data_IF_845919428415
#
_entry.id   IF_845919428415
#
_cell.length_a   1.000
_cell.length_b   1.000
_cell.length_c   1.000
_cell.angle_alpha   90.00
_cell.angle_beta   90.00
_cell.angle_gamma   90.00
#
_symmetry.space_group_name_H-M   'P 1'
#
loop_
_entity.id
_entity.type
_entity.pdbx_description
1 polymer ?
#
# COMPACT_ATOMS: atom_id res chain seq x y z
N UNK A 1 1.80 -19.08 18.85
CA UNK A 1 3.11 -18.11 18.89
C UNK A 1 3.65 -17.40 19.52
N UNK A 2 4.01 -17.37 20.66
CA UNK A 2 4.31 -16.50 21.73
C UNK A 2 5.53 -16.41 21.29
N UNK A 3 5.32 -14.52 21.21
CA UNK A 3 6.48 -13.46 21.02
C UNK A 3 7.01 -13.61 22.22
N UNK A 4 8.43 -13.92 22.40
CA UNK A 4 8.95 -14.04 23.36
C UNK A 4 10.23 -12.82 22.45
N UNK A 5 9.65 -11.54 22.93
CA UNK A 5 11.34 -10.75 22.45
C UNK A 5 12.28 -10.84 23.04
N UNK A 6 13.37 -11.57 22.43
CA UNK A 6 14.64 -11.92 22.90
C UNK A 6 15.42 -10.39 22.72
N UNK A 7 16.02 -9.61 24.01
CA UNK A 7 16.59 -8.55 24.10
C UNK A 7 17.81 -8.08 22.71
N UNK A 8 18.25 -9.50 22.57
CA UNK A 8 18.49 -9.40 20.83
C UNK A 8 18.19 -8.99 19.57
N UNK A 9 16.90 -9.24 19.60
CA UNK A 9 16.01 -8.85 18.29
C UNK A 9 15.52 -7.52 18.37
N UNK A 10 15.09 -6.60 19.23
CA UNK A 10 15.16 -5.40 19.29
C UNK A 10 15.61 -4.31 19.41
N UNK A 11 17.58 -5.07 19.72
CA UNK A 11 18.81 -4.27 19.73
C UNK A 11 19.21 -3.81 18.26
N UNK A 12 19.06 -5.06 17.37
CA UNK A 12 19.64 -5.00 16.18
C UNK A 12 18.95 -3.59 15.25
N UNK A 13 17.64 -3.56 15.60
CA UNK A 13 17.00 -2.08 14.69
C UNK A 13 17.55 -0.58 15.26
N UNK A 14 17.50 -1.15 16.87
CA UNK A 14 17.77 -0.06 17.52
C UNK A 14 18.98 0.57 17.09
N UNK A 15 20.22 0.01 17.02
CA UNK A 15 21.73 0.13 16.96
C UNK A 15 21.40 0.55 14.55
N UNK A 16 20.52 -0.15 14.11
CA UNK A 16 20.97 0.40 13.02
C UNK A 16 20.17 1.62 12.62
N UNK A 17 19.37 1.98 13.33
CA UNK A 17 18.59 3.51 13.24
C UNK A 17 20.09 4.26 14.03
N UNK A 18 20.25 4.35 15.38
CA UNK A 18 21.28 4.83 15.88
C UNK A 18 22.44 5.14 15.23
N UNK A 19 23.24 3.92 13.82
CA UNK A 19 24.18 4.16 13.26
C UNK A 19 24.02 5.11 11.97
N UNK A 20 22.68 4.96 11.48
CA UNK A 20 21.77 6.01 10.63
C UNK A 20 22.18 7.45 10.73
N UNK A 21 21.90 7.67 12.15
CA UNK A 21 21.66 9.09 12.68
C UNK A 21 23.19 9.32 12.59
N UNK A 22 24.10 8.80 13.06
CA UNK A 22 25.26 9.17 13.44
C UNK A 22 25.78 9.17 12.27
N UNK A 23 25.98 8.25 11.10
CA UNK A 23 26.69 8.33 9.99
C UNK A 23 25.70 9.60 8.86
N UNK A 24 24.77 9.91 9.04
CA UNK A 24 23.71 11.23 8.41
C UNK A 24 24.85 12.01 9.39
N UNK A 25 24.97 12.18 9.97
CA UNK A 25 25.21 13.47 10.99
C UNK A 25 26.65 14.03 10.82
N UNK A 26 27.43 12.36 10.78
CA UNK A 26 28.73 12.76 10.31
C UNK A 26 29.22 13.45 9.07
N UNK A 27 28.06 13.19 7.75
CA UNK A 27 28.03 13.72 6.74
C UNK A 27 27.63 14.88 6.66
N UNK A 28 26.70 15.50 7.50
CA UNK A 28 26.55 16.96 7.49
C UNK A 28 27.37 17.48 8.26
N UNK A 29 28.35 17.51 9.23
CA UNK A 29 29.32 17.81 9.58
C UNK A 29 30.54 17.54 8.42
N UNK A 30 30.23 17.19 7.75
CA UNK A 30 31.15 17.23 6.47
C UNK A 30 31.48 18.44 5.72
N UNK A 31 29.78 18.55 5.59
CA UNK A 31 29.35 19.64 4.64
C UNK A 31 29.13 21.03 5.60
N UNK A 32 29.47 21.30 6.88
CA UNK A 32 29.95 22.31 7.22
C UNK A 32 28.39 23.11 8.10
N UNK A 33 27.38 21.71 8.48
CA UNK A 33 26.13 22.14 8.77
C UNK A 33 26.17 21.47 10.11
N UNK A 34 25.41 22.25 11.50
CA UNK A 34 25.06 21.45 12.24
C UNK A 34 23.57 20.20 12.22
N UNK A 35 24.92 19.04 12.64
CA UNK A 35 23.48 17.85 12.68
C UNK A 35 22.46 18.04 14.08
N UNK A 36 22.52 18.72 15.05
CA UNK A 36 21.75 18.81 15.80
C UNK A 36 20.80 19.73 15.41
N UNK A 37 20.80 20.58 15.15
CA UNK A 37 19.99 21.97 14.42
C UNK A 37 19.23 21.17 13.24
N UNK A 38 20.18 20.47 12.45
CA UNK A 38 19.18 19.92 11.44
C UNK A 38 18.01 18.58 12.15
N UNK A 39 18.31 18.04 12.57
CA UNK A 39 17.79 16.86 13.43
C UNK A 39 16.75 17.57 14.09
N UNK A 40 16.91 18.79 15.12
CA UNK A 40 16.10 19.12 15.88
C UNK A 40 14.99 19.92 15.09
N UNK A 41 15.09 20.18 13.75
CA UNK A 41 14.42 21.01 12.47
C UNK A 41 13.34 20.25 11.90
N UNK A 42 14.45 18.76 11.72
CA UNK A 42 13.82 17.94 11.25
C UNK A 42 12.29 17.56 11.74
N UNK A 43 12.52 16.94 13.51
CA UNK A 43 11.59 16.57 14.54
C UNK A 43 10.37 17.87 14.47
N UNK A 44 11.12 18.82 14.73
CA UNK A 44 9.91 20.05 15.08
C UNK A 44 8.86 20.11 13.64
N UNK A 45 9.86 19.95 12.68
CA UNK A 45 8.90 20.14 11.34
C UNK A 45 7.46 18.94 10.77
N UNK A 46 8.24 17.92 11.46
CA UNK A 46 7.71 16.57 11.17
C UNK A 46 6.57 16.20 12.23
N UNK A 47 7.16 16.49 13.63
CA UNK A 47 6.12 16.41 15.00
C UNK A 47 5.60 17.41 15.68
N UNK A 48 5.94 18.74 15.40
CA UNK A 48 6.15 19.92 16.30
C UNK A 48 4.88 20.75 16.11
N UNK A 49 4.42 20.22 15.26
CA UNK A 49 2.29 21.02 14.82
C UNK A 49 2.18 19.75 13.78
N UNK A 50 0.82 20.52 14.11
CA UNK A 50 -0.58 20.02 13.28
C UNK A 50 -0.26 19.59 11.48
N UNK A 51 -0.05 20.18 11.14
CA UNK A 51 0.70 20.39 9.30
C UNK A 51 1.48 19.30 9.25
N UNK A 52 2.54 19.43 10.36
CA UNK A 52 3.73 18.19 9.93
C UNK A 52 2.98 16.73 10.28
N UNK A 53 2.57 16.93 11.45
CA UNK A 53 1.99 15.22 12.08
C UNK A 53 0.77 15.13 10.99
N UNK A 54 0.26 15.50 10.31
CA UNK A 54 -0.72 15.53 9.10
C UNK A 54 0.19 14.87 8.06
N UNK A 55 0.97 15.64 7.26
CA UNK A 55 2.53 15.07 6.64
C UNK A 55 2.64 13.71 7.01
N UNK A 56 2.92 13.86 7.99
CA UNK A 56 3.57 12.20 8.70
C UNK A 56 1.94 11.39 8.05
N UNK A 57 0.82 11.17 8.92
CA UNK A 57 0.00 10.15 8.74
C UNK A 57 -0.72 10.18 7.04
N UNK A 58 -0.85 11.27 6.09
CA UNK A 58 -0.81 11.26 5.00
C UNK A 58 0.37 10.31 3.73
N UNK A 59 1.55 10.21 4.72
CA UNK A 59 2.67 9.54 3.62
C UNK A 59 2.48 7.77 4.46
N UNK A 60 2.07 7.95 5.52
CA UNK A 60 1.75 7.11 6.23
C UNK A 60 0.63 5.71 5.55
N UNK A 61 -0.42 6.37 5.35
CA UNK A 61 -1.45 6.09 4.37
C UNK A 61 -1.32 5.07 4.01
N UNK A 62 -0.94 5.24 2.56
CA UNK A 62 -0.57 4.32 1.45
C UNK A 62 0.54 3.16 1.90
N UNK A 63 1.54 3.56 2.85
CA UNK A 63 2.29 2.34 3.13
C UNK A 63 1.62 1.70 4.40
N UNK A 64 0.35 1.85 4.66
CA UNK A 64 -0.58 0.82 5.67
C UNK A 64 -1.15 0.10 4.68
N UNK A 65 -1.77 0.30 3.51
CA UNK A 65 -2.21 -0.20 2.42
C UNK A 65 -1.31 -1.65 1.78
N UNK A 66 0.24 -1.05 0.96
CA UNK A 66 0.80 -1.37 0.96
C UNK A 66 1.55 -2.31 1.01
N UNK A 67 2.04 -2.46 3.09
CA UNK A 67 2.63 -3.26 4.01
C UNK A 67 1.29 -4.29 3.95
N UNK A 68 -0.06 -3.94 3.75
CA UNK A 68 -1.15 -4.68 3.91
C UNK A 68 -0.93 -5.79 2.40
N UNK A 69 -0.65 -5.24 1.42
CA UNK A 69 -0.95 -5.78 0.16
C UNK A 69 0.39 -6.77 0.06
N UNK A 70 1.19 -6.52 1.28
CA UNK A 70 2.69 -7.75 1.32
C UNK A 70 2.37 -8.58 2.32
N UNK A 71 1.82 -8.22 3.79
CA UNK A 71 1.55 -9.30 4.67
C UNK A 71 0.53 -10.05 4.09
N UNK A 72 -0.58 -10.27 3.22
CA UNK A 72 -1.38 -10.50 2.92
C UNK A 72 -1.24 -11.73 2.24
N UNK A 73 -0.18 -11.92 1.35
CA UNK A 73 0.21 -13.27 0.65
C UNK A 73 1.13 -14.26 1.77
N UNK A 74 1.74 -13.40 2.47
CA UNK A 74 3.05 -13.83 3.31
C UNK A 74 2.56 -14.44 4.22
N UNK A 75 1.06 -14.46 4.64
CA UNK A 75 0.43 -16.13 5.34
C UNK A 75 -0.02 -16.86 4.55
N UNK A 76 0.03 -17.20 3.67
CA UNK A 76 0.22 -18.07 2.74
C UNK A 76 1.55 -18.62 2.08
N UNK A 77 2.63 -18.09 2.76
CA UNK A 77 4.13 -18.11 2.76
C UNK A 77 4.50 -17.78 1.19
N UNK A 78 3.63 -16.78 0.43
CA UNK A 78 3.83 -16.51 -0.64
C UNK A 78 4.65 -14.68 -0.71
N UNK A 79 5.22 -14.32 -1.80
CA UNK A 79 6.77 -13.13 -1.25
C UNK A 79 5.90 -12.17 -2.63
N UNK A 80 4.85 -11.35 -2.40
CA UNK A 80 4.42 -10.21 -3.34
C UNK A 80 4.89 -9.02 -3.49
N UNK A 81 6.04 -9.02 -3.94
CA UNK A 81 6.84 -7.72 -5.07
C UNK A 81 5.84 -7.22 -5.77
N UNK A 82 5.13 -7.09 -6.50
CA UNK A 82 4.09 -7.02 -7.56
C UNK A 82 2.88 -5.95 -7.12
N UNK A 83 3.28 -5.16 -5.65
CA UNK A 83 2.71 -3.94 -5.05
C UNK A 83 2.47 -2.68 -5.71
N UNK A 84 3.67 -2.34 -6.65
CA UNK A 84 3.85 -1.28 -7.18
C UNK A 84 3.07 -1.07 -8.23
N UNK A 85 2.88 -2.35 -9.37
CA UNK A 85 2.18 -2.59 -10.54
C UNK A 85 0.79 -2.65 -9.80
N UNK A 86 0.21 -3.00 -9.14
CA UNK A 86 -1.01 -3.45 -8.17
C UNK A 86 -1.56 -1.83 -7.92
N UNK A 87 -0.89 -1.14 -6.64
CA UNK A 87 -1.21 0.26 -6.68
C UNK A 87 -1.40 1.07 -8.37
N UNK A 88 -0.69 1.37 -9.41
CA UNK A 88 -0.65 1.83 -10.78
C UNK A 88 -1.85 1.29 -11.22
N UNK A 89 -2.39 0.06 -11.10
CA UNK A 89 -3.28 -0.25 -11.95
C UNK A 89 -4.53 0.32 -11.33
N UNK A 90 -4.76 0.05 -9.61
CA UNK A 90 -5.77 0.52 -9.08
C UNK A 90 -6.14 2.11 -9.17
N UNK A 91 -5.08 2.77 -9.03
CA UNK A 91 -4.81 4.13 -8.96
C UNK A 91 -5.26 4.54 -10.63
N UNK A 92 -5.03 4.42 -11.74
CA UNK A 92 -5.37 4.47 -13.06
C UNK A 92 -6.87 4.39 -13.58
N UNK A 93 -6.95 3.36 -12.81
CA UNK A 93 -8.36 2.54 -12.70
C UNK A 93 -9.86 3.57 -12.20
N UNK A 94 -9.20 4.18 -10.83
CA UNK A 94 -9.91 5.15 -10.12
C UNK A 94 -9.89 6.22 -11.06
N UNK A 95 -8.91 6.52 -11.61
CA UNK A 95 -8.70 7.73 -12.18
C UNK A 95 -9.68 8.30 -13.31
N UNK A 96 -9.77 7.15 -13.94
CA UNK A 96 -10.43 7.08 -15.40
C UNK A 96 -11.99 6.75 -15.11
N UNK A 97 -12.19 5.93 -14.13
CA UNK A 97 -13.54 5.41 -13.69
C UNK A 97 -14.16 7.11 -12.77
N UNK A 98 -13.51 7.38 -12.06
CA UNK A 98 -13.90 8.56 -11.15
C UNK A 98 -14.14 10.16 -11.88
N UNK A 99 -13.15 10.22 -13.33
CA UNK A 99 -13.48 11.27 -14.66
C UNK A 99 -14.84 11.01 -15.66
N UNK A 100 -15.05 9.60 -15.78
CA UNK A 100 -15.81 9.04 -16.03
C UNK A 100 -17.55 8.96 -15.41
N UNK A 101 -17.72 8.95 -14.22
CA UNK A 101 -18.73 8.94 -13.24
C UNK A 101 -19.55 10.66 -13.83
N UNK A 102 -21.22 10.37 -14.04
CA UNK A 102 -21.74 11.60 -14.29
C UNK A 102 -21.74 12.43 -13.18
N UNK A 103 -21.61 14.32 -13.85
CA UNK A 103 -21.62 15.40 -12.88
C UNK A 103 -22.59 15.25 -12.14
N UNK A 104 -21.99 15.48 -10.87
CA UNK A 104 -23.05 15.27 -9.71
C UNK A 104 -23.67 14.20 -9.13
N UNK A 105 -23.35 13.19 -9.14
CA UNK A 105 -23.42 11.89 -8.65
C UNK A 105 -23.15 12.42 -7.18
N UNK A 106 -24.09 11.81 -6.22
CA UNK A 106 -23.73 12.08 -4.76
C UNK A 106 -22.39 11.06 -4.32
N UNK A 107 -21.72 12.00 -3.32
CA UNK A 107 -20.27 11.26 -2.45
C UNK A 107 -20.54 9.93 -1.90
N UNK A 108 -21.92 9.78 -2.15
CA UNK A 108 -22.47 8.13 -1.20
C UNK A 108 -22.29 7.24 -2.19
N UNK A 109 -22.32 7.36 -3.17
CA UNK A 109 -22.26 6.25 -4.79
C UNK A 109 -20.64 6.49 -5.35
N UNK A 110 -20.76 7.71 -6.09
CA UNK A 110 -19.27 8.12 -6.38
C UNK A 110 -18.04 7.55 -5.76
N UNK A 111 -18.07 7.51 -4.26
CA UNK A 111 -16.83 7.07 -3.66
C UNK A 111 -16.08 5.76 -3.83
N UNK A 112 -18.09 4.58 -3.21
CA UNK A 112 -17.56 3.20 -3.36
C UNK A 112 -17.72 3.08 -4.99
N UNK A 113 -17.67 4.01 -5.70
CA UNK A 113 -17.63 3.08 -7.33
C UNK A 113 -15.94 3.22 -7.59
N UNK A 114 -15.45 4.21 -7.12
CA UNK A 114 -13.67 4.50 -7.55
C UNK A 114 -13.05 3.78 -6.40
N UNK A 115 -13.47 3.74 -5.20
CA UNK A 115 -12.92 2.21 -4.53
C UNK A 115 -12.66 0.89 -4.84
N UNK A 116 -14.07 0.52 -5.54
CA UNK A 116 -14.43 -0.70 -6.09
C UNK A 116 -13.97 -1.06 -7.54
N UNK A 117 -13.60 0.15 -8.37
CA UNK A 117 -12.82 0.33 -9.36
C UNK A 117 -11.33 -0.11 -9.11
N UNK A 118 -10.59 0.93 -8.15
CA UNK A 118 -9.33 0.64 -7.82
C UNK A 118 -9.30 -0.50 -7.21
N UNK A 119 -9.99 -1.37 -6.09
CA UNK A 119 -9.68 -2.33 -5.86
C UNK A 119 -9.67 -3.80 -6.94
N UNK A 120 -10.90 -3.86 -7.42
CA UNK A 120 -10.85 -4.28 -8.82
C UNK A 120 -9.93 -4.45 -9.95
N UNK A 121 -9.14 -3.50 -9.93
CA UNK A 121 -8.28 -3.43 -11.25
C UNK A 121 -6.64 -4.33 -10.50
N UNK A 122 -6.92 -3.55 -8.94
CA UNK A 122 -5.70 -4.28 -8.27
C UNK A 122 -5.87 -5.97 -7.82
N UNK A 123 -6.66 -6.08 -8.02
CA UNK A 123 -6.68 -7.76 -7.29
C UNK A 123 -7.14 -8.19 -8.61
N UNK A 124 -7.17 -8.37 -10.17
CA UNK A 124 -7.00 -8.53 -11.24
C UNK A 124 -5.90 -8.48 -11.51
N UNK A 125 -5.30 -7.43 -11.47
CA UNK A 125 -3.69 -7.46 -11.56
C UNK A 125 -2.87 -8.07 -10.73
N UNK A 126 -3.24 -8.83 -9.15
CA UNK A 126 -2.47 -9.02 -7.94
C UNK A 126 -3.05 -10.34 -8.75
N UNK A 127 -4.24 -11.09 -9.22
CA UNK A 127 -4.45 -12.01 -9.48
C UNK A 127 -3.78 -12.81 -10.85
N UNK A 128 -3.40 -11.63 -12.25
CA UNK A 128 -2.58 -12.66 -12.66
C UNK A 128 -1.55 -13.52 -11.97
N UNK A 129 -0.76 -13.15 -11.40
CA UNK A 129 0.86 -13.42 -10.78
C UNK A 129 0.11 -14.74 -9.85
N UNK A 130 -0.86 -14.50 -9.21
CA UNK A 130 -1.54 -15.74 -8.11
C UNK A 130 -1.82 -17.16 -9.35
N UNK A 131 -2.78 -16.93 -10.86
CA UNK A 131 -3.35 -17.72 -11.58
C UNK A 131 -2.31 -18.05 -12.26
N UNK A 132 -0.84 -17.45 -12.12
CA UNK A 132 0.33 -17.86 -13.31
C UNK A 132 1.07 -18.87 -11.89
N UNK A 133 0.99 -18.70 -10.77
CA UNK A 133 1.98 -19.22 -9.77
C UNK A 133 0.78 -20.25 -8.89
N UNK A 134 -0.33 -20.87 -9.56
CA UNK A 134 -1.35 -21.83 -9.46
C UNK A 134 -0.87 -22.84 -10.40
N UNK A 135 -1.30 -22.51 -11.44
CA UNK A 135 -1.35 -23.02 -12.87
C UNK A 135 0.03 -23.62 -13.81
N UNK A 136 1.22 -22.51 -13.46
CA UNK A 136 1.74 -23.07 -13.92
C UNK A 136 3.03 -22.87 -13.64
N UNK A 137 2.90 -23.04 -11.94
CA UNK A 137 3.90 -23.14 -11.15
C UNK A 137 5.27 -21.96 -11.27
N UNK A 138 5.13 -21.09 -11.67
CA UNK A 138 6.18 -19.86 -12.03
C UNK A 138 6.09 -19.03 -10.44
N UNK A 139 7.28 -18.76 -10.35
CA UNK A 139 7.79 -18.41 -8.97
C UNK A 139 7.31 -16.89 -8.92
N UNK A 140 6.48 -16.54 -7.95
CA UNK A 140 5.58 -15.56 -7.66
C UNK A 140 6.57 -14.41 -7.41
N UNK A 141 7.69 -14.19 -6.95
CA UNK A 141 8.56 -13.37 -6.73
C UNK A 141 9.13 -12.24 -8.51
N UNK A 142 9.40 -13.04 -9.15
CA UNK A 142 9.69 -13.19 -10.76
C UNK A 142 8.48 -12.69 -11.56
N UNK A 143 7.23 -13.24 -11.15
CA UNK A 143 6.35 -13.15 -12.13
C UNK A 143 5.87 -11.58 -11.22
N UNK A 144 6.17 -11.41 -10.16
CA UNK A 144 5.10 -9.59 -9.44
C UNK A 144 6.25 -8.77 -10.05
N UNK A 145 7.50 -8.89 -10.07
CA UNK A 145 8.63 -8.37 -10.61
C UNK A 145 8.54 -7.52 -12.02
N UNK A 146 7.67 -8.69 -12.74
CA UNK A 146 7.78 -8.49 -14.60
C UNK A 146 6.37 -7.87 -14.77
N UNK A 147 5.77 -8.06 -13.87
CA UNK A 147 4.36 -7.49 -13.76
C UNK A 147 4.00 -6.10 -13.24
N UNK A 148 5.05 -5.25 -12.72
CA UNK A 148 5.06 -3.90 -12.22
C UNK A 148 5.76 -3.28 -13.68
N UNK A 149 6.63 -3.86 -14.36
CA UNK A 149 6.91 -3.21 -15.78
C UNK A 149 5.97 -3.22 -16.38
N UNK A 150 5.15 -4.11 -16.55
CA UNK A 150 4.19 -4.43 -17.99
C UNK A 150 2.82 -3.62 -17.14
N UNK A 151 2.64 -3.07 -15.95
CA UNK A 151 1.67 -1.92 -14.92
C UNK A 151 2.31 -0.86 -16.16
N UNK A 152 3.20 -0.58 -15.68
CA UNK A 152 3.83 0.75 -15.90
C UNK A 152 3.75 1.11 -17.67
N UNK A 153 4.16 0.30 -18.12
CA UNK A 153 4.34 0.14 -19.53
C UNK A 153 2.42 0.26 -20.42
N UNK A 154 1.75 -0.50 -19.74
CA UNK A 154 0.19 -0.83 -19.65
C UNK A 154 -0.21 0.94 -19.53
N UNK A 155 -0.30 1.18 -18.44
CA UNK A 155 -1.25 2.72 -17.76
C UNK A 155 -0.36 4.30 -18.48
N UNK A 156 1.25 4.16 -18.69
CA UNK A 156 1.89 5.21 -19.52
C UNK A 156 1.66 4.91 -20.63
N UNK A 157 1.07 4.16 -21.59
CA UNK A 157 0.51 3.95 -22.93
C UNK A 157 -0.54 4.45 -23.09
N UNK A 158 -1.60 3.85 -22.06
CA UNK A 158 -2.83 4.19 -22.31
C UNK A 158 -3.26 6.09 -21.33
N UNK A 159 -2.45 6.12 -20.51
CA UNK A 159 -2.59 7.38 -19.68
C UNK A 159 -2.17 8.48 -21.06
N UNK A 160 -0.79 8.46 -22.14
CA UNK A 160 -0.42 9.27 -23.36
C UNK A 160 -1.35 9.32 -24.53
N UNK A 161 -1.68 7.90 -24.83
CA UNK A 161 -2.74 7.87 -26.22
C UNK A 161 -3.93 8.17 -25.77
N UNK A 162 -4.63 7.68 -24.88
CA UNK A 162 -5.92 7.52 -24.55
C UNK A 162 -6.85 8.84 -23.79
N UNK A 163 -6.10 8.86 -22.68
CA UNK A 163 -6.75 9.89 -21.54
C UNK A 163 -5.84 10.81 -20.79
N UNK A 164 -4.92 11.71 -21.60
CA UNK A 164 -4.05 12.47 -21.29
C UNK A 164 -5.28 13.69 -21.80
N UNK A 165 -4.87 14.61 -20.71
CA UNK A 165 -5.65 16.00 -21.24
C UNK A 165 -4.70 16.42 -21.78
N UNK A 166 -4.91 17.45 -22.99
CA UNK A 166 -3.77 17.94 -24.23
C UNK A 166 -2.47 18.84 -23.49
N UNK A 167 -1.76 18.38 -23.92
CA UNK A 167 -0.50 18.92 -23.60
C UNK A 167 -0.16 18.73 -22.01
N UNK A 168 -0.32 17.57 -21.66
CA UNK A 168 -0.97 17.05 -20.20
C UNK A 168 -0.20 15.34 -19.70
N UNK A 169 0.80 15.30 -18.99
CA UNK A 169 0.84 13.87 -18.43
C UNK A 169 0.09 13.44 -17.47
N UNK A 170 -1.39 13.67 -17.94
CA UNK A 170 -2.44 13.14 -16.41
C UNK A 170 -4.02 12.90 -17.38
N UNK A 171 -4.27 12.16 -16.63
CA UNK A 171 -5.44 11.96 -16.74
C UNK A 171 -6.99 13.56 -16.70
N UNK A 172 -8.04 13.19 -17.11
CA UNK A 172 -9.11 13.93 -16.73
C UNK A 172 -9.33 14.40 -15.02
N UNK A 173 -9.94 15.01 -14.49
CA UNK A 173 -9.70 15.66 -13.59
C UNK A 173 -12.01 14.42 -12.70
N UNK A 174 -11.11 13.98 -11.56
CA UNK A 174 -12.76 13.34 -11.34
C UNK A 174 -13.42 13.83 -10.73
N UNK A 175 -14.62 13.67 -10.84
CA UNK A 175 -16.00 14.44 -10.67
C UNK A 175 -15.68 15.25 -9.05
N UNK A 176 -16.71 16.31 -8.62
CA UNK A 176 -16.25 16.64 -7.02
C UNK A 176 -16.68 15.54 -6.14
N UNK A 177 -17.82 14.61 -6.59
CA UNK A 177 -18.19 13.84 -5.61
C UNK A 177 -17.75 12.56 -5.33
N UNK A 178 -16.45 12.45 -5.81
CA UNK A 178 -15.60 11.11 -5.94
C UNK A 178 -14.37 11.58 -4.86
N UNK A 179 -14.54 13.09 -4.87
CA UNK A 179 -13.24 13.45 -3.87
C UNK A 179 -13.61 12.75 -2.35
N UNK A 180 -12.25 12.04 -2.01
CA UNK A 180 -12.57 12.30 -0.38
C UNK A 180 -12.24 13.36 0.34
N UNK A 181 -13.41 13.46 1.67
CA UNK A 181 -12.47 14.49 2.31
C UNK A 181 -11.57 14.47 2.81
N UNK A 182 -10.52 16.10 3.18
CA UNK A 182 -9.74 15.90 3.87
C UNK A 182 -10.10 16.33 5.55
N UNK A 183 -9.09 15.77 6.16
CA UNK A 183 -9.00 16.15 7.63
C UNK A 183 -8.56 17.53 8.01
N UNK A 184 -9.40 18.17 7.27
CA UNK A 184 -9.18 19.62 7.71
C UNK A 184 -9.02 20.30 8.83
N UNK A 185 -10.27 19.88 9.82
CA UNK A 185 -10.29 19.97 11.00
C UNK A 185 -9.76 19.71 12.16
N UNK A 186 -8.53 18.44 11.71
CA UNK A 186 -7.47 18.06 12.79
C UNK A 186 -6.43 18.28 12.36
N UNK A 187 -5.91 18.37 10.77
CA UNK A 187 -4.78 18.75 10.99
C UNK A 187 -5.26 20.20 9.57
N UNK A 188 -5.19 21.22 9.73
CA UNK A 188 -5.52 22.41 9.16
C UNK A 188 -3.64 22.73 7.78
N UNK A 189 -4.51 22.58 6.61
CA UNK A 189 -3.42 22.72 5.41
C UNK A 189 -2.95 21.36 5.18
N UNK A 190 -3.15 20.28 5.78
CA UNK A 190 -2.43 19.06 5.32
C UNK A 190 -3.23 18.24 4.18
N UNK A 191 -2.44 17.66 3.52
CA UNK A 191 -3.37 16.50 2.97
C UNK A 191 -3.71 15.33 3.30
N UNK A 192 -3.62 15.26 4.23
CA UNK A 192 -3.88 13.73 5.26
C UNK A 192 -5.54 14.07 5.06
N UNK A 193 -6.61 12.61 4.78
CA UNK A 193 -8.06 12.94 3.97
C UNK A 193 -8.43 11.31 4.98
N UNK A 194 -9.27 10.88 4.51
CA UNK A 194 -10.63 10.18 5.26
C UNK A 194 -9.58 8.75 4.66
N UNK A 195 -8.94 8.54 3.59
CA UNK A 195 -8.47 7.14 3.81
C UNK A 195 -7.40 6.80 4.26
N UNK A 196 -7.13 7.56 5.70
CA UNK A 196 -6.53 6.93 6.47
C UNK A 196 -7.07 6.23 7.26
N UNK A 197 -8.36 6.89 7.60
CA UNK A 197 -9.29 6.04 8.79
C UNK A 197 -9.94 4.32 7.93
N UNK A 198 -9.86 4.81 6.15
CA UNK A 198 -10.54 3.37 5.77
C UNK A 198 -8.88 2.80 5.58
N UNK A 199 -7.67 2.86 6.18
CA UNK A 199 -6.45 2.47 5.74
C UNK A 199 -6.40 1.58 7.28
N UNK A 200 -6.55 2.20 8.17
CA UNK A 200 -6.79 1.73 9.74
C UNK A 200 -8.01 0.35 9.53
N UNK A 201 -8.97 0.90 9.16
CA UNK A 201 -10.33 -0.20 9.26
C UNK A 201 -9.48 -1.29 8.49
N UNK A 202 -8.98 -0.83 7.20
CA UNK A 202 -8.95 -2.23 6.55
C UNK A 202 -7.41 -3.00 7.11
N UNK A 203 -6.87 -2.37 7.97
CA UNK A 203 -6.09 -3.44 8.67
C UNK A 203 -6.48 -4.01 9.70
N UNK A 204 -7.22 -3.27 10.29
CA UNK A 204 -8.27 -3.94 11.28
C UNK A 204 -8.57 -5.27 10.75
N UNK A 205 -9.68 -4.71 9.34
CA UNK A 205 -10.58 -6.02 9.15
C UNK A 205 -9.91 -6.95 8.80
N UNK A 206 -8.31 -6.92 8.09
CA UNK A 206 -7.69 -7.90 7.98
C UNK A 206 -6.96 -8.83 9.02
N UNK A 207 -6.81 -8.08 10.18
CA UNK A 207 -6.86 -8.75 11.48
C UNK A 207 -7.79 -10.07 11.91
N UNK A 208 -9.34 -9.32 11.67
CA UNK A 208 -10.05 -10.24 11.98
C UNK A 208 -10.26 -11.03 11.58
N UNK A 209 -9.78 -11.12 9.72
CA UNK A 209 -10.17 -11.99 9.18
C UNK A 209 -8.95 -13.22 8.73
N UNK A 210 -7.69 -13.27 9.33
CA UNK A 210 -6.22 -13.95 9.59
C UNK A 210 -6.80 -14.48 10.96
N UNK A 211 -6.60 -13.65 11.61
CA UNK A 211 -7.05 -14.02 13.68
C UNK A 211 -8.34 -14.65 13.49
N UNK A 212 -9.49 -14.68 13.06
CA UNK A 212 -10.71 -15.02 13.81
C UNK A 212 -11.28 -15.70 12.87
N UNK A 213 -11.11 -15.88 11.95
CA UNK A 213 -12.02 -16.78 10.63
C UNK A 213 -11.05 -17.98 10.61
N UNK A 214 -12.30 -18.84 9.67
CA UNK A 214 -11.70 -20.20 9.02
C UNK A 214 -10.71 -20.01 8.44
N UNK A 215 -11.09 -19.50 7.25
CA UNK A 215 -10.10 -18.68 6.13
C UNK A 215 -8.82 -18.21 6.26
N UNK A 216 -8.75 -17.47 7.60
CA UNK A 216 -7.20 -17.17 8.27
C UNK A 216 -7.08 -18.21 8.54
N UNK A 217 -6.88 -19.17 9.38
CA UNK A 217 -6.88 -20.19 9.96
C UNK A 217 -6.22 -21.27 8.45
N UNK A 218 -7.42 -21.49 7.92
CA UNK A 218 -6.57 -22.35 6.12
C UNK A 218 -5.55 -21.64 5.62
N UNK A 219 -5.41 -20.02 5.59
CA UNK A 219 -4.47 -19.26 4.77
C UNK A 219 -2.99 -19.61 5.74
N UNK A 220 -2.67 -19.72 6.70
CA UNK A 220 -2.13 -19.47 7.54
C UNK A 220 -1.40 -21.64 7.81
N UNK A 221 -1.88 -22.31 7.37
CA UNK A 221 -1.62 -23.41 7.59
C UNK A 221 -1.69 -23.63 6.42
N UNK A 222 -1.53 -23.02 4.75
CA UNK A 222 -1.19 -23.21 3.57
C UNK A 222 0.21 -22.70 3.82
N UNK A 223 0.56 -21.55 4.19
CA UNK A 223 1.83 -20.75 4.32
C UNK A 223 2.81 -21.69 5.12
N UNK A 224 2.45 -22.38 6.28
CA UNK A 224 3.71 -23.01 6.87
C UNK A 224 3.48 -24.53 6.33
N UNK A 225 2.82 -25.16 5.75
CA UNK A 225 3.17 -26.32 4.94
C UNK A 225 2.07 -26.66 4.11
N UNK A 226 2.48 -26.13 2.55
CA UNK A 226 1.25 -27.19 1.54
C UNK A 226 0.51 -28.28 1.38
N UNK A 227 1.88 -29.05 1.70
CA UNK A 227 1.40 -30.35 1.49
C UNK A 227 0.50 -30.84 2.99
N UNK A 228 1.02 -30.58 3.77
CA UNK A 228 -0.01 -30.85 5.16
C UNK A 228 -1.31 -30.29 5.03
N UNK A 229 -1.09 -28.98 4.75
CA UNK A 229 -2.43 -28.62 4.27
C UNK A 229 -3.37 -29.36 3.30
N UNK A 230 -3.12 -29.59 2.39
CA UNK A 230 -3.68 -30.64 1.09
C UNK A 230 -4.05 -32.09 2.19
N UNK A 231 -3.54 -32.44 2.73
CA UNK A 231 -3.84 -33.62 3.38
C UNK A 231 -4.90 -33.20 4.25
N UNK A 232 -5.18 -32.43 4.67
CA UNK A 232 -6.09 -31.83 6.07
C UNK A 232 -7.11 -31.35 5.04
N UNK A 233 -7.42 -31.82 3.33
CA UNK A 233 -8.47 -31.12 2.85
C UNK A 233 -8.76 -29.69 2.39
N UNK A 234 -7.32 -29.00 2.71
CA UNK A 234 -7.32 -27.78 2.49
C UNK A 234 -7.11 -27.30 0.52
N UNK A 235 -7.58 -26.26 -0.02
CA UNK A 235 -7.28 -26.21 -1.42
C UNK A 235 -6.70 -25.09 -1.01
N UNK A 236 -4.82 -25.50 -1.58
CA UNK A 236 -3.96 -24.72 -1.81
C UNK A 236 -4.36 -23.31 -2.82
N UNK A 237 -4.45 -24.00 -3.87
CA UNK A 237 -4.53 -23.24 -5.02
C UNK A 237 -5.66 -21.84 -4.58
N UNK A 238 -6.61 -22.34 -4.45
CA UNK A 238 -7.71 -21.41 -3.84
C UNK A 238 -7.06 -20.36 -3.05
N UNK A 239 -5.91 -20.45 -1.81
CA UNK A 239 -5.86 -19.72 -1.12
C UNK A 239 -4.88 -18.88 -1.35
N UNK A 240 -3.90 -19.55 -2.37
CA UNK A 240 -2.81 -18.85 -3.07
C UNK A 240 -3.64 -17.62 -4.22
N UNK A 241 -4.45 -17.74 -4.61
CA UNK A 241 -5.05 -17.37 -6.03
C UNK A 241 -5.88 -15.93 -4.91
N UNK A 242 -6.85 -16.62 -4.26
CA UNK A 242 -7.38 -15.26 -3.08
C UNK A 242 -6.76 -14.34 -2.56
N UNK A 243 -5.61 -14.77 -2.33
CA UNK A 243 -4.44 -13.87 -1.48
C UNK A 243 -3.83 -12.94 -2.39
N UNK A 244 -3.38 -13.42 -3.54
CA UNK A 244 -2.75 -12.35 -4.33
C UNK A 244 -4.24 -11.42 -4.97
N UNK A 245 -4.95 -11.91 -5.02
CA UNK A 245 -6.16 -11.02 -4.86
C UNK A 245 -6.63 -9.88 -4.30
N UNK A 246 -6.89 -10.04 -3.03
CA UNK A 246 -6.69 -9.31 -1.72
C UNK A 246 -5.69 -8.55 -1.36
N UNK A 247 -4.47 -9.14 -1.66
CA UNK A 247 -3.24 -8.00 -1.75
C UNK A 247 -3.12 -6.87 -3.02
N UNK A 248 -3.78 -7.31 -3.86
CA UNK A 248 -4.08 -6.32 -5.20
C UNK A 248 -4.85 -5.20 -4.79
N UNK A 249 -6.18 -6.15 -4.17
CA UNK A 249 -7.19 -5.14 -3.41
C UNK A 249 -6.88 -3.74 -2.71
N UNK A 250 -6.01 -4.52 -2.00
CA UNK A 250 -5.39 -3.22 -0.72
C UNK A 250 -4.81 -2.69 -1.33
N UNK A 251 -3.30 -2.80 -2.21
CA UNK A 251 -2.39 -1.96 -3.13
C UNK A 251 -3.64 -1.35 -3.73
N UNK A 252 -4.58 -1.88 -4.42
CA UNK A 252 -5.57 -0.74 -5.36
C UNK A 252 -6.10 0.75 -4.07
N UNK A 253 -6.50 0.11 -3.25
CA UNK A 253 -7.00 0.96 -2.11
C UNK A 253 -6.28 2.67 -2.26
N UNK A 254 -4.65 2.36 -2.51
CA UNK A 254 -3.83 3.19 -2.08
C UNK A 254 -4.48 4.47 -3.11
N UNK A 255 -5.17 4.36 -4.61
CA UNK A 255 -5.73 5.45 -5.07
C UNK A 255 -6.27 6.58 -3.97
N UNK A 256 -7.48 5.91 -2.96
CA UNK A 256 -7.97 6.70 -1.77
C UNK A 256 -7.59 7.93 -1.75
N UNK A 257 -5.44 7.45 -1.24
CA UNK A 257 -5.42 8.28 -0.90
C UNK A 257 -4.87 9.53 -2.55
N UNK A 258 -4.15 9.10 -2.90
CA UNK A 258 -3.05 9.84 -3.77
C UNK A 258 -4.37 10.30 -5.27
N UNK A 259 -5.31 9.87 -5.51
CA UNK A 259 -6.15 10.03 -6.39
C UNK A 259 -7.02 11.07 -5.64
N UNK A 260 -8.23 10.42 -5.12
CA UNK A 260 -9.43 10.58 -4.60
C UNK A 260 -9.08 11.91 -3.43
N UNK A 261 -8.04 11.80 -2.48
CA UNK A 261 -7.97 12.67 -1.37
C UNK A 261 -7.13 13.89 -1.64
N UNK A 262 -6.21 13.43 -2.75
CA UNK A 262 -5.07 14.52 -2.76
C UNK A 262 -5.24 15.43 -4.47
N UNK A 263 -4.79 14.36 -5.38
CA UNK A 263 -4.73 14.72 -6.76
C UNK A 263 -5.80 15.62 -7.41
N UNK A 264 -6.88 14.65 -7.54
CA UNK A 264 -7.92 14.18 -8.10
C UNK A 264 -8.25 14.10 -9.62
N UNK A 265 -6.62 13.48 -9.73
CA UNK A 265 -6.25 12.57 -11.18
C UNK A 265 -5.13 11.78 -11.20
N UNK A 266 -4.33 10.82 -12.06
CA UNK A 266 -3.59 9.86 -12.02
C UNK A 266 -2.50 10.57 -12.74
N UNK A 267 -1.53 10.49 -12.52
CA UNK A 267 -0.24 11.04 -13.41
C UNK A 267 0.86 9.72 -13.67
N UNK A 268 1.50 10.49 -14.43
CA UNK A 268 2.84 8.91 -14.43
C UNK A 268 3.80 9.46 -13.50
N UNK A 269 4.19 8.20 -12.94
CA UNK A 269 5.12 8.11 -11.67
C UNK A 269 4.16 8.76 -9.86
N UNK A 270 3.15 8.58 -9.96
CA UNK A 270 2.27 8.98 -8.81
C UNK A 270 2.45 7.77 -7.46
N UNK A 271 2.83 7.03 -7.62
CA UNK A 271 2.91 5.42 -6.78
C UNK A 271 4.24 5.64 -6.12
N UNK A 272 4.65 6.76 -6.56
CA UNK A 272 6.33 7.27 -5.52
C UNK A 272 6.87 5.86 -5.01
N UNK A 273 6.94 4.76 -5.69
CA UNK A 273 7.92 3.75 -4.58
C UNK A 273 6.66 3.19 -3.57
N UNK A 274 5.90 3.69 -3.29
CA UNK A 274 4.89 3.27 -1.97
C UNK A 274 4.52 1.67 -1.93
N UNK A 275 4.63 0.74 -3.04
CA UNK A 275 4.60 -0.37 -3.38
C UNK A 275 5.94 -1.25 -3.00
N UNK A 276 6.85 -0.25 -3.06
CA UNK A 276 8.23 -1.18 -2.66
C UNK A 276 8.53 -0.98 -1.08
N UNK A 277 8.19 0.31 -0.78
CA UNK A 277 8.23 0.46 0.55
C UNK A 277 7.47 -0.27 1.92
N UNK A 278 6.40 -0.99 1.11
CA UNK A 278 5.46 -1.29 1.97
C UNK A 278 6.05 -3.02 2.37
N UNK A 279 6.92 -3.49 1.60
CA UNK A 279 7.79 -4.18 1.49
C UNK A 279 8.09 -4.16 3.20
N UNK A 280 9.38 -3.16 3.50
CA UNK A 280 9.70 -2.84 4.24
C UNK A 280 9.29 -2.75 5.67
N UNK A 281 8.06 -2.54 5.47
CA UNK A 281 6.83 -1.91 6.56
C UNK A 281 5.95 -3.58 6.70
N UNK A 282 6.04 -4.16 5.99
CA UNK A 282 5.04 -5.63 6.58
C UNK A 282 6.22 -6.22 7.29
N UNK A 283 7.56 -6.39 6.83
CA UNK A 283 8.67 -7.27 7.23
C UNK A 283 9.36 -6.67 9.32
N UNK A 284 9.36 -5.33 9.21
CA UNK A 284 9.41 -4.45 10.04
C UNK A 284 8.28 -4.99 10.92
N UNK A 285 6.44 -4.95 11.04
CA UNK A 285 5.84 -5.34 11.46
C UNK A 285 4.91 -7.18 11.93
N UNK A 286 6.62 -7.77 11.38
CA UNK A 286 6.48 -9.34 11.01
C UNK A 286 5.26 -9.98 10.51
N UNK A 287 4.65 -9.17 9.61
CA UNK A 287 3.39 -9.20 9.18
C UNK A 287 2.38 -9.53 10.02
N UNK A 288 2.34 -9.00 10.88
CA UNK A 288 0.84 -8.87 12.17
C UNK A 288 0.48 -7.31 11.27
N UNK A 289 -1.07 -7.51 10.70
CA UNK A 289 -1.91 -6.56 10.28
C UNK A 289 -1.91 -5.19 11.29
N UNK A 290 -1.22 -5.63 12.87
CA UNK A 290 -1.92 -3.91 13.47
C UNK A 290 -0.49 -3.26 13.77
N UNK A 291 0.48 -4.12 13.79
CA UNK A 291 1.87 -3.40 14.00
C UNK A 291 2.22 -2.95 12.61
N UNK A 292 2.05 -3.48 11.38
CA UNK A 292 1.82 -2.12 10.30
C UNK A 292 1.24 -0.85 10.39
N UNK A 293 0.11 -0.90 10.91
CA UNK A 293 -0.29 0.81 11.35
C UNK A 293 1.20 1.61 12.33
N UNK A 294 1.84 0.70 13.33
CA UNK A 294 2.45 1.87 13.66
C UNK A 294 4.19 1.46 12.88
N UNK A 295 3.83 0.70 12.51
CA UNK A 295 5.95 0.64 11.47
C UNK A 295 5.50 1.23 10.27
N UNK A 296 4.53 1.90 9.80
CA UNK A 296 3.97 2.74 8.86
C UNK A 296 4.55 4.13 9.21
N UNK A 297 4.54 4.86 10.43
CA UNK A 297 4.33 6.11 10.91
C UNK A 297 6.56 6.49 11.22
#
# INVERSE_FOLDING_TARGET
>A
MQFKLTLSETLRPLLAVLLAFLLGGLLMLIIGKDPFGIYGKMLAMSLGNSYGIGQVLFRATPLILTGLAVAIPFQAGLFNIGGEGQVLMGAFACAVIGAALPVGLPWVVAVPLCLIAAMLAGSVWGGVAGLLKVHFGINEVITTIMLNFIAAAIAGYFLTNVFAVESTIRTKEIIGGARLARLEFLFPRSPVNLSLILSIGAAIAFYFVIYKTKYGYELRAVGLNAEAARYAGISNEKHVLVSMMAAGAMAGLVAANSVMGYKGYYEAGQSSGAGILGIAVAMLAGSNPLWIIFSSL
#
